data_IF_485879369369
#
_entry.id   IF_485879369369
#
_cell.length_a   1.000
_cell.length_b   1.000
_cell.length_c   1.000
_cell.angle_alpha   90.00
_cell.angle_beta   90.00
_cell.angle_gamma   90.00
#
_symmetry.space_group_name_H-M   'P 1'
#
loop_
_entity.id
_entity.type
_entity.pdbx_description
1 polymer ?
#
# COMPACT_ATOMS: atom_id res chain seq x y z
N UNK A 1 8.91 31.81 -8.78
CA UNK A 1 8.80 30.64 -9.64
C UNK A 1 8.81 28.90 -8.82
N UNK A 2 7.98 28.43 -8.31
CA UNK A 2 8.50 27.17 -7.38
C UNK A 2 8.41 25.88 -8.86
N UNK A 3 9.58 26.13 -9.13
CA UNK A 3 9.76 24.71 -10.34
C UNK A 3 8.94 23.71 -10.18
N UNK A 4 7.99 23.79 -11.06
CA UNK A 4 7.04 22.33 -11.42
C UNK A 4 8.13 20.73 -11.12
N UNK A 5 7.77 20.00 -10.75
CA UNK A 5 8.95 18.66 -10.35
C UNK A 5 8.10 17.96 -11.65
N UNK A 6 9.00 17.60 -12.65
CA UNK A 6 9.05 17.06 -13.80
C UNK A 6 8.96 15.70 -13.52
N UNK A 7 9.69 15.01 -12.32
CA UNK A 7 9.60 13.70 -12.03
C UNK A 7 9.98 13.98 -10.81
N UNK A 8 9.28 12.33 -9.46
CA UNK A 8 8.93 12.25 -8.65
C UNK A 8 8.93 10.89 -7.80
N UNK A 9 9.95 10.61 -7.42
CA UNK A 9 10.51 9.13 -6.68
C UNK A 9 9.98 9.07 -5.22
N UNK A 10 9.07 8.18 -5.35
CA UNK A 10 8.89 7.48 -3.89
C UNK A 10 8.83 6.15 -3.97
N UNK A 11 8.08 5.64 -2.24
CA UNK A 11 7.94 4.00 -2.19
C UNK A 11 6.77 3.98 -1.93
N UNK A 12 5.67 2.81 -2.66
CA UNK A 12 4.84 2.21 -2.34
C UNK A 12 5.01 1.21 -2.14
N UNK A 13 4.21 0.66 -0.88
CA UNK A 13 3.93 -0.86 0.08
C UNK A 13 2.90 -0.96 0.33
N UNK A 14 2.45 -1.80 0.94
CA UNK A 14 0.75 -2.26 1.60
C UNK A 14 0.93 -3.44 2.18
N UNK A 15 0.07 -3.91 3.17
CA UNK A 15 -0.25 -5.22 3.98
C UNK A 15 1.28 -5.67 4.70
N UNK A 16 1.19 -4.12 5.37
CA UNK A 16 2.44 -4.52 6.75
C UNK A 16 1.70 -5.32 7.68
N UNK A 17 0.45 -5.58 8.10
CA UNK A 17 -0.36 -6.25 8.78
C UNK A 17 0.43 -6.41 10.14
N UNK A 18 0.84 -5.58 11.14
CA UNK A 18 1.29 -5.49 12.52
C UNK A 18 1.03 -6.63 13.39
N UNK A 19 1.33 -7.47 13.60
CA UNK A 19 0.35 -8.33 14.64
C UNK A 19 -0.10 -9.82 14.10
N UNK A 20 0.21 -9.97 13.09
CA UNK A 20 -0.17 -11.10 12.01
C UNK A 20 0.83 -12.31 12.86
N UNK A 21 -0.37 -12.99 12.71
CA UNK A 21 0.46 -14.45 13.44
C UNK A 21 0.09 -15.39 12.54
N UNK A 22 0.58 -16.74 12.28
CA UNK A 22 0.63 -17.95 11.70
C UNK A 22 0.87 -19.41 12.43
N UNK A 23 -0.41 -20.43 11.70
CA UNK A 23 -0.67 -21.20 12.73
C UNK A 23 0.08 -22.48 12.90
N UNK A 24 1.34 -22.35 11.68
CA UNK A 24 2.78 -22.91 11.07
C UNK A 24 3.89 -22.59 11.68
N UNK A 25 3.68 -21.57 12.24
CA UNK A 25 5.10 -21.03 13.19
C UNK A 25 4.95 -21.96 14.27
N UNK A 26 6.05 -22.26 15.22
CA UNK A 26 6.06 -22.41 16.32
C UNK A 26 6.33 -20.92 17.44
N UNK A 27 6.34 -20.92 18.69
CA UNK A 27 6.08 -19.65 19.36
C UNK A 27 7.42 -18.81 19.26
N UNK A 28 8.87 -19.77 19.10
CA UNK A 28 10.14 -18.79 18.90
C UNK A 28 10.14 -18.50 17.69
N UNK A 29 9.44 -19.07 16.49
CA UNK A 29 9.68 -18.34 15.00
C UNK A 29 8.57 -17.45 15.04
N UNK A 30 7.59 -17.43 15.45
CA UNK A 30 6.43 -16.38 15.45
C UNK A 30 7.02 -14.95 16.19
N UNK A 31 7.81 -15.15 17.04
CA UNK A 31 8.19 -13.96 17.46
C UNK A 31 9.33 -13.50 17.08
N UNK A 32 10.28 -14.26 15.72
CA UNK A 32 11.11 -13.33 15.21
C UNK A 32 10.32 -13.23 14.10
N UNK A 33 9.41 -13.74 13.52
CA UNK A 33 8.45 -13.09 12.33
C UNK A 33 8.25 -11.79 12.78
N UNK A 34 7.44 -11.61 13.56
CA UNK A 34 6.56 -10.58 14.32
C UNK A 34 7.95 -9.16 14.52
N UNK A 35 9.23 -9.54 14.59
CA UNK A 35 10.57 -8.87 14.78
C UNK A 35 10.89 -7.88 13.21
N UNK A 36 10.66 -9.29 12.40
CA UNK A 36 11.23 -8.89 10.93
C UNK A 36 10.18 -8.18 10.20
N UNK A 37 8.41 -8.34 11.06
CA UNK A 37 7.60 -7.64 10.33
C UNK A 37 7.89 -5.82 10.47
N UNK A 38 7.81 -5.75 11.82
CA UNK A 38 8.33 -4.69 12.11
C UNK A 38 9.66 -4.03 11.57
N UNK A 39 10.64 -5.07 11.61
CA UNK A 39 12.16 -3.86 10.52
C UNK A 39 11.77 -4.42 8.77
N UNK A 40 10.81 -4.64 8.50
CA UNK A 40 10.58 -4.68 7.39
C UNK A 40 10.35 -2.89 6.88
N UNK A 41 9.61 -2.28 8.33
CA UNK A 41 9.46 -0.43 8.77
C UNK A 41 10.71 0.00 7.69
N UNK A 42 11.57 -0.64 8.96
CA UNK A 42 13.11 0.06 9.09
C UNK A 42 13.48 -0.11 7.48
N UNK A 43 13.87 -0.96 6.83
CA UNK A 43 13.87 -1.13 6.01
C UNK A 43 13.41 -0.79 4.61
N UNK A 44 11.70 -0.47 4.84
CA UNK A 44 11.08 0.82 4.08
C UNK A 44 12.21 1.93 3.62
N UNK A 45 12.11 2.49 5.07
CA UNK A 45 13.27 3.85 5.57
C UNK A 45 14.35 3.73 4.88
N UNK A 46 15.23 2.85 4.69
CA UNK A 46 16.64 2.33 4.08
C UNK A 46 16.36 2.41 2.48
N UNK A 47 15.46 1.41 1.93
CA UNK A 47 15.39 1.55 0.42
C UNK A 47 14.83 2.91 0.25
N UNK A 48 13.76 3.95 0.68
CA UNK A 48 13.27 5.35 0.48
C UNK A 48 14.85 6.24 0.31
N UNK A 49 15.85 5.91 1.42
CA UNK A 49 16.96 6.89 1.76
C UNK A 49 17.91 6.56 -0.10
N UNK A 50 18.18 5.80 -0.09
CA UNK A 50 19.16 4.43 -1.13
C UNK A 50 18.39 5.40 -2.32
N UNK A 51 17.32 5.27 -3.06
CA UNK A 51 16.81 5.64 -3.62
C UNK A 51 16.39 6.92 -4.41
N UNK A 52 16.39 8.10 -2.79
CA UNK A 52 15.76 9.26 -3.25
C UNK A 52 14.52 9.33 -3.04
N UNK A 53 14.02 8.23 -2.64
CA UNK A 53 12.06 8.68 -2.52
C UNK A 53 12.12 9.95 -1.55
N UNK A 54 10.97 10.92 -2.17
CA UNK A 54 10.61 11.69 -1.46
C UNK A 54 9.71 11.27 -0.05
N UNK A 55 9.18 10.62 -0.11
CA UNK A 55 7.64 10.15 0.69
C UNK A 55 7.74 8.56 0.14
N UNK A 56 6.69 7.70 1.49
CA UNK A 56 6.30 6.52 1.39
C UNK A 56 4.81 6.55 1.06
N UNK A 57 4.32 5.58 0.36
CA UNK A 57 2.84 5.52 0.26
C UNK A 57 2.47 3.90 0.91
N UNK A 58 2.06 3.94 2.18
CA UNK A 58 1.49 2.52 2.53
C UNK A 58 -0.32 2.04 2.00
N UNK A 59 -0.48 1.57 1.19
CA UNK A 59 -2.12 1.67 0.36
C UNK A 59 -2.57 0.28 1.36
N UNK A 60 -2.70 0.49 2.48
CA UNK A 60 -3.86 -0.67 3.58
C UNK A 60 -3.12 -1.63 4.10
N UNK A 61 -3.57 -2.20 5.31
CA UNK A 61 -3.51 -3.00 5.98
C UNK A 61 -1.90 -2.83 6.48
N UNK A 62 -1.99 -1.60 7.38
CA UNK A 62 -0.65 -1.61 7.96
C UNK A 62 -0.80 -2.28 9.22
N UNK A 63 -1.89 -2.64 10.40
CA UNK A 63 -1.80 -3.00 11.12
C UNK A 63 -3.11 -4.55 10.80
N UNK A 64 -2.80 -5.41 11.20
CA UNK A 64 -3.18 -7.14 11.14
C UNK A 64 -4.91 -6.50 11.81
N UNK A 65 -5.12 -6.00 13.09
CA UNK A 65 -6.43 -5.32 13.92
C UNK A 65 -5.95 -4.16 14.04
N UNK A 66 -7.31 -3.09 14.32
CA UNK A 66 -7.86 -2.37 15.24
C UNK A 66 -7.13 -2.54 16.51
N UNK A 67 -7.52 -3.43 16.98
CA UNK A 67 -6.88 -3.97 18.90
C UNK A 67 -5.83 -4.92 18.40
N UNK A 68 -4.98 -4.23 18.55
CA UNK A 68 -3.29 -5.21 19.06
C UNK A 68 -2.94 -4.97 20.72
N UNK A 69 -2.28 -5.66 20.95
CA UNK A 69 -0.83 -5.29 22.54
C UNK A 69 -0.31 -4.36 22.10
N UNK A 70 -0.09 -3.43 23.22
CA UNK A 70 0.29 -1.77 23.46
C UNK A 70 2.18 -2.35 22.94
N UNK A 71 2.35 -3.45 23.00
CA UNK A 71 3.82 -3.57 22.99
C UNK A 71 4.38 -3.39 21.57
N UNK A 72 3.63 -4.12 20.95
CA UNK A 72 3.59 -4.26 19.25
C UNK A 72 3.13 -3.38 18.56
N UNK A 73 1.84 -2.42 18.62
CA UNK A 73 1.51 -1.15 18.58
C UNK A 73 2.72 -0.43 18.21
N UNK A 74 3.46 0.05 20.13
CA UNK A 74 4.30 0.72 19.92
C UNK A 74 5.78 0.73 19.21
N UNK A 75 5.74 -0.74 18.92
CA UNK A 75 7.16 -0.62 18.28
C UNK A 75 6.84 -0.13 17.21
N UNK A 76 5.79 -0.50 16.35
CA UNK A 76 5.36 -0.25 14.68
C UNK A 76 5.60 1.36 14.70
N UNK A 77 4.72 2.15 15.89
CA UNK A 77 4.78 3.82 15.71
C UNK A 77 6.48 4.12 16.19
N UNK A 78 7.32 3.26 17.06
CA UNK A 78 8.69 4.19 16.85
C UNK A 78 9.11 3.54 15.40
N UNK A 79 9.03 2.46 15.18
CA UNK A 79 9.72 2.43 13.70
C UNK A 79 8.95 3.26 12.28
N UNK A 80 7.35 3.74 12.49
CA UNK A 80 7.00 4.78 11.53
C UNK A 80 7.76 6.09 11.65
N UNK A 81 7.73 6.76 13.13
CA UNK A 81 8.42 7.71 13.55
C UNK A 81 9.88 7.72 12.54
N UNK A 82 10.53 6.67 12.92
CA UNK A 82 11.69 6.50 12.58
C UNK A 82 12.36 6.65 10.82
N UNK A 83 11.25 6.87 10.33
CA UNK A 83 11.28 7.05 8.80
C UNK A 83 11.72 8.28 8.30
N UNK A 84 12.67 8.27 7.37
CA UNK A 84 13.51 9.63 7.23
C UNK A 84 12.52 10.44 6.24
N UNK A 85 11.53 9.91 5.64
CA UNK A 85 10.74 10.75 4.81
C UNK A 85 9.28 11.05 5.27
N UNK A 86 8.49 11.73 4.53
CA UNK A 86 6.89 11.72 5.14
C UNK A 86 6.32 10.39 4.55
N UNK A 87 5.41 9.87 5.28
CA UNK A 87 4.44 8.84 5.05
C UNK A 87 3.09 9.03 5.14
N UNK A 88 2.78 8.41 4.16
CA UNK A 88 0.67 8.19 3.92
C UNK A 88 0.34 6.88 4.09
N UNK A 89 -0.90 7.10 5.02
CA UNK A 89 -1.15 5.35 5.49
C UNK A 89 -2.71 5.51 5.02
N UNK A 90 -2.88 4.65 3.88
CA UNK A 90 -3.88 4.19 3.85
C UNK A 90 -4.58 3.39 4.91
N UNK A 91 -5.82 3.81 5.66
CA UNK A 91 -6.99 2.71 6.03
C UNK A 91 -7.17 1.82 5.04
N UNK A 92 -7.11 0.12 5.54
CA UNK A 92 -7.46 -0.80 4.36
C UNK A 92 -8.66 -1.95 5.17
N UNK A 93 -8.94 -3.05 4.86
CA UNK A 93 -9.98 -3.72 5.37
C UNK A 93 -9.54 -4.32 6.96
N UNK A 94 -7.87 -4.64 7.34
CA UNK A 94 -7.68 -4.96 8.61
C UNK A 94 -8.12 -4.16 9.80
N UNK A 95 -7.53 -2.75 9.40
CA UNK A 95 -7.70 -1.50 10.08
C UNK A 95 -8.30 -0.53 9.60
N UNK A 96 -9.33 -1.05 8.96
CA UNK A 96 -10.58 0.25 8.96
C UNK A 96 -10.43 1.42 9.67
N UNK A 97 -11.06 2.34 9.71
CA UNK A 97 -11.33 3.86 9.96
C UNK A 97 -12.30 4.31 10.74
N UNK A 98 -12.64 3.19 11.98
CA UNK A 98 -13.58 3.09 12.92
C UNK A 98 -12.93 3.85 14.15
N UNK A 99 -14.19 3.93 14.49
CA UNK A 99 -14.20 4.81 16.25
C UNK A 99 -13.21 4.64 17.22
N UNK A 100 -12.21 2.94 17.31
CA UNK A 100 -11.62 2.15 17.67
C UNK A 100 -10.14 1.85 16.76
N UNK A 101 -10.14 2.86 15.90
CA UNK A 101 -9.23 2.84 14.64
C UNK A 101 -7.87 2.91 15.39
N UNK A 102 -6.83 2.36 15.25
CA UNK A 102 -5.53 2.46 15.49
C UNK A 102 -4.80 3.82 14.99
N UNK A 103 -5.19 4.06 14.02
CA UNK A 103 -5.29 5.48 13.06
C UNK A 103 -4.63 6.47 13.80
N UNK A 104 -5.96 6.91 15.17
CA UNK A 104 -6.27 7.99 15.23
C UNK A 104 -4.92 8.25 16.60
N UNK A 105 -3.89 6.82 16.76
CA UNK A 105 -2.26 6.71 17.61
C UNK A 105 -1.04 7.48 16.93
N UNK A 106 -1.71 7.40 15.51
CA UNK A 106 -0.05 7.79 14.42
C UNK A 106 -0.45 9.09 13.90
N UNK A 107 -2.02 9.70 13.76
CA UNK A 107 -1.80 11.02 13.97
C UNK A 107 -1.30 12.38 14.43
N UNK A 108 -0.99 11.65 15.81
CA UNK A 108 0.26 12.32 16.60
C UNK A 108 1.40 12.14 16.48
N UNK A 109 2.20 11.97 15.36
CA UNK A 109 3.15 11.81 14.49
C UNK A 109 3.98 12.16 13.77
N UNK A 110 4.89 12.94 13.85
CA UNK A 110 5.07 13.68 12.69
C UNK A 110 6.15 13.05 11.57
N UNK A 111 5.69 13.52 10.49
CA UNK A 111 6.03 13.01 9.17
C UNK A 111 5.17 11.90 8.59
N UNK A 112 4.05 11.82 9.88
CA UNK A 112 2.96 10.90 9.49
C UNK A 112 1.81 11.08 9.23
N UNK A 113 1.05 10.99 7.83
CA UNK A 113 -0.03 11.22 7.48
C UNK A 113 -1.14 10.02 7.11
N UNK A 114 -2.06 9.92 7.54
CA UNK A 114 -3.31 9.25 7.40
C UNK A 114 -4.24 10.01 6.26
N UNK A 115 -4.37 9.28 5.04
CA UNK A 115 -5.20 9.44 4.31
C UNK A 115 -6.97 8.63 4.63
N UNK A 116 -7.48 10.07 5.64
CA UNK A 116 -8.74 9.34 6.26
C UNK A 116 -9.97 9.68 5.00
N UNK A 117 -10.00 10.40 3.79
CA UNK A 117 -10.92 10.66 3.22
C UNK A 117 -10.31 10.64 1.91
N UNK A 118 -11.47 10.82 0.69
CA UNK A 118 -10.69 11.57 -0.55
C UNK A 118 -10.28 12.80 -1.16
N UNK A 119 -9.97 13.49 -0.12
CA UNK A 119 -9.25 14.92 -0.29
C UNK A 119 -8.13 14.79 -0.73
N UNK A 120 -7.92 15.90 -1.77
CA UNK A 120 -6.46 15.82 -3.03
C UNK A 120 -5.37 16.48 -1.82
N UNK A 121 -4.18 15.66 -1.30
CA UNK A 121 -3.33 16.47 -0.39
C UNK A 121 -2.19 16.55 -1.17
N UNK A 122 -1.71 17.97 -1.63
CA UNK A 122 -0.52 18.29 -1.95
C UNK A 122 0.63 18.11 -1.24
N UNK A 123 1.08 16.92 -1.50
CA UNK A 123 2.69 16.62 -0.36
C UNK A 123 3.99 17.30 -0.86
N UNK A 124 4.42 17.78 -1.96
CA UNK A 124 5.57 18.86 -2.73
C UNK A 124 4.62 19.67 -3.81
N UNK A 125 5.15 20.64 -4.28
CA UNK A 125 4.75 21.88 -5.25
C UNK A 125 4.42 20.81 -6.58
N UNK A 126 3.74 20.62 -6.82
CA UNK A 126 2.93 20.42 -8.17
C UNK A 126 3.23 18.65 -8.32
N UNK A 127 3.08 17.78 -6.96
CA UNK A 127 2.57 16.23 -6.80
C UNK A 127 1.73 16.23 -5.45
N UNK A 128 0.45 15.68 -5.83
CA UNK A 128 -0.56 15.32 -5.54
C UNK A 128 -1.16 13.74 -5.04
N UNK A 129 -1.44 13.54 -3.86
CA UNK A 129 -1.99 12.18 -3.37
C UNK A 129 -3.37 12.35 -2.92
N UNK A 130 -4.23 11.44 -3.72
CA UNK A 130 -5.59 11.07 -3.50
C UNK A 130 -5.67 9.76 -2.59
N UNK A 131 -6.41 9.30 -1.42
CA UNK A 131 -6.88 8.42 -0.98
C UNK A 131 -8.20 7.68 -1.04
N UNK A 132 -8.51 6.73 -1.34
CA UNK A 132 -9.57 5.73 -1.17
C UNK A 132 -9.73 4.95 -0.20
N UNK A 133 -9.96 5.44 1.08
CA UNK A 133 -9.59 4.43 2.34
C UNK A 133 -10.90 3.99 2.77
N UNK A 134 -10.84 2.99 3.49
CA UNK A 134 -11.90 2.13 4.22
C UNK A 134 -12.41 2.53 5.26
N UNK A 135 -13.56 2.94 5.66
CA UNK A 135 -14.44 3.28 6.75
C UNK A 135 -14.83 1.98 7.68
N UNK A 136 -14.92 0.98 6.47
CA UNK A 136 -15.24 0.11 7.45
C UNK A 136 -14.52 -1.50 6.88
N UNK A 137 -14.67 -2.74 7.76
CA UNK A 137 -13.81 -3.42 6.95
C UNK A 137 -14.21 -3.99 5.85
N UNK A 138 -15.46 -3.65 5.27
CA UNK A 138 -16.31 -4.36 3.88
C UNK A 138 -16.56 -3.39 3.43
N UNK A 139 -16.23 -3.13 2.02
CA UNK A 139 -16.78 -1.79 1.22
C UNK A 139 -18.20 -2.05 0.19
N UNK A 140 -19.15 -1.17 0.25
CA UNK A 140 -20.36 -1.74 -0.65
C UNK A 140 -20.50 -1.05 -2.31
N UNK A 141 -19.37 -1.02 -2.74
CA UNK A 141 -19.05 -0.20 -4.03
C UNK A 141 -17.09 0.03 -4.21
N UNK A 142 -16.89 0.43 -5.22
CA UNK A 142 -15.95 1.04 -5.59
C UNK A 142 -15.41 2.19 -5.14
N UNK A 143 -14.38 2.05 -4.06
CA UNK A 143 -14.34 3.52 -3.46
C UNK A 143 -12.84 4.11 -3.82
N UNK A 144 -12.02 3.40 -4.97
CA UNK A 144 -11.12 4.29 -5.74
C UNK A 144 -11.94 4.56 -7.19
N UNK A 145 -13.12 3.88 -7.00
CA UNK A 145 -14.07 4.82 -8.50
C UNK A 145 -14.65 6.47 -7.81
N UNK A 146 -15.36 6.07 -6.32
CA UNK A 146 -15.92 6.98 -5.51
C UNK A 146 -15.21 7.88 -5.01
N UNK A 147 -13.14 8.36 -5.68
CA UNK A 147 -12.57 8.93 -4.89
C UNK A 147 -12.32 9.85 -6.31
N UNK A 148 -12.07 9.10 -7.27
CA UNK A 148 -11.47 9.69 -8.43
C UNK A 148 -12.77 9.96 -9.63
N UNK A 149 -14.09 9.68 -9.54
CA UNK A 149 -15.02 10.07 -9.95
C UNK A 149 -14.94 11.74 -10.16
N UNK A 150 -15.27 12.39 -9.02
CA UNK A 150 -15.13 14.44 -8.91
C UNK A 150 -13.91 14.66 -9.03
N UNK A 151 -12.98 14.01 -9.60
CA UNK A 151 -11.66 14.68 -9.84
C UNK A 151 -11.57 14.74 -11.74
N UNK A 152 -10.41 15.82 -11.95
CA UNK A 152 -10.76 16.33 -13.41
C UNK A 152 -9.02 16.37 -13.43
N UNK A 153 -8.56 16.28 -14.64
CA UNK A 153 -7.68 16.10 -15.42
C UNK A 153 -7.01 17.22 -14.60
N UNK A 154 -5.24 17.10 -14.64
CA UNK A 154 -4.35 18.15 -13.73
C UNK A 154 -3.27 18.04 -14.76
N UNK A 155 -2.38 19.24 -14.55
CA UNK A 155 -1.01 18.96 -15.20
C UNK A 155 0.07 18.95 -13.71
N UNK A 156 -0.49 18.77 -12.58
CA UNK A 156 0.66 17.87 -11.55
C UNK A 156 0.67 16.34 -11.69
N UNK A 157 1.15 16.28 -11.16
CA UNK A 157 1.71 14.93 -11.21
C UNK A 157 0.75 14.26 -9.63
N UNK A 158 -0.10 13.02 -10.20
CA UNK A 158 -1.10 13.17 -9.14
C UNK A 158 -1.33 11.37 -8.67
N UNK A 159 -1.12 10.94 -7.57
CA UNK A 159 -1.17 9.69 -7.22
C UNK A 159 -2.59 9.05 -6.81
N UNK A 160 -2.78 8.46 -7.12
CA UNK A 160 -4.08 7.09 -6.51
C UNK A 160 -3.89 6.04 -5.36
N UNK A 161 -4.32 6.06 -4.22
CA UNK A 161 -3.92 5.28 -3.54
C UNK A 161 -4.97 4.29 -3.00
N UNK A 162 -5.31 3.39 -3.12
CA UNK A 162 -6.51 2.37 -2.84
C UNK A 162 -5.80 0.91 -2.00
N UNK A 163 -7.21 0.62 -1.81
CA UNK A 163 -6.87 -0.70 -1.31
C UNK A 163 -8.16 -1.50 -1.45
N UNK A 164 -7.87 -3.03 -1.91
CA UNK A 164 -9.11 -3.98 -2.52
C UNK A 164 -8.80 -4.67 -3.51
N UNK A 165 -9.31 -5.23 -4.29
CA UNK A 165 -9.67 -6.44 -4.98
C UNK A 165 -9.80 -5.64 -6.67
N UNK A 166 -9.16 -6.00 -7.31
CA UNK A 166 -9.29 -5.33 -8.72
C UNK A 166 -9.76 -6.90 -9.84
N UNK A 167 -8.97 -7.86 -9.14
CA UNK A 167 -9.92 -9.22 -10.02
C UNK A 167 -10.81 -9.77 -9.05
N UNK A 168 -12.23 -10.47 -9.97
CA UNK A 168 -12.89 -11.08 -9.26
C UNK A 168 -12.03 -12.70 -8.79
N UNK A 169 -12.36 -12.87 -7.94
CA UNK A 169 -12.31 -14.48 -7.42
C UNK A 169 -13.23 -15.07 -7.52
N UNK A 170 -14.85 -14.67 -7.72
CA UNK A 170 -16.03 -15.16 -7.87
C UNK A 170 -16.42 -15.18 -9.35
N UNK A 171 -17.54 -15.75 -9.82
CA UNK A 171 -18.23 -15.53 -10.74
C UNK A 171 -19.67 -14.48 -10.47
N UNK A 172 -19.37 -14.16 -9.22
CA UNK A 172 -20.65 -13.06 -8.56
C UNK A 172 -20.08 -11.85 -8.72
N UNK A 173 -21.06 -10.83 -8.78
CA UNK A 173 -20.85 -9.22 -9.31
C UNK A 173 -20.37 -9.08 -8.19
N UNK A 174 -18.95 -8.51 -7.58
CA UNK A 174 -18.68 -7.56 -6.14
C UNK A 174 -18.88 -6.16 -7.12
N UNK A 175 -19.76 -5.57 -6.34
CA UNK A 175 -19.73 -3.93 -5.99
C UNK A 175 -18.97 -3.50 -5.68
N UNK A 176 -17.77 -3.65 -5.20
CA UNK A 176 -16.73 -3.46 -4.52
C UNK A 176 -15.73 -3.61 -4.75
N UNK A 177 -15.65 -4.34 -6.31
CA UNK A 177 -14.15 -4.81 -7.08
C UNK A 177 -13.82 -3.28 -7.54
N UNK A 178 -12.53 -3.00 -7.96
CA UNK A 178 -11.98 -2.17 -8.39
C UNK A 178 -12.27 -2.09 -9.62
N UNK A 179 -12.66 -1.18 -10.70
CA UNK A 179 -13.28 -1.15 -11.92
C UNK A 179 -12.21 -0.66 -12.78
N UNK A 180 -10.90 -1.55 -13.45
CA UNK A 180 -9.91 -1.37 -13.66
C UNK A 180 -10.16 -0.38 -14.92
N UNK A 181 -10.98 -0.71 -15.51
CA UNK A 181 -11.77 -0.06 -17.22
C UNK A 181 -11.70 1.71 -16.61
N UNK A 182 -12.33 1.78 -15.80
CA UNK A 182 -12.55 3.33 -15.40
C UNK A 182 -11.23 3.80 -14.54
N UNK A 183 -10.75 3.23 -13.74
CA UNK A 183 -8.98 3.41 -13.63
C UNK A 183 -8.23 3.88 -14.76
N UNK A 184 -8.12 2.64 -15.64
CA UNK A 184 -7.22 3.27 -16.84
C UNK A 184 -7.42 4.32 -18.14
N UNK A 185 -8.94 4.63 -17.74
CA UNK A 185 -9.49 6.05 -18.49
C UNK A 185 -9.11 7.33 -17.56
N UNK A 186 -8.87 7.14 -16.06
CA UNK A 186 -8.03 8.49 -16.00
C UNK A 186 -7.15 8.33 -15.89
N UNK A 187 -6.27 7.37 -15.88
CA UNK A 187 -4.39 7.44 -16.34
C UNK A 187 -4.43 7.62 -17.63
N UNK A 188 -5.49 7.40 -18.56
CA UNK A 188 -5.12 8.21 -20.21
C UNK A 188 -5.91 9.32 -20.34
N UNK A 189 -6.66 10.27 -19.38
CA UNK A 189 -7.07 11.36 -19.56
C UNK A 189 -6.09 12.57 -18.31
N UNK A 190 -5.22 12.11 -17.59
CA UNK A 190 -4.17 12.27 -16.98
C UNK A 190 -4.53 13.13 -15.88
N UNK A 191 -6.04 12.81 -15.08
CA UNK A 191 -6.89 13.12 -13.85
C UNK A 191 -6.01 12.69 -12.62
N UNK A 192 -5.14 10.88 -13.41
CA UNK A 192 -4.06 10.56 -12.82
C UNK A 192 -3.20 10.15 -13.10
N UNK A 193 -1.71 9.55 -12.52
CA UNK A 193 -0.86 9.03 -13.27
C UNK A 193 -0.08 7.93 -13.04
N UNK A 194 -0.69 7.52 -11.42
CA UNK A 194 -0.43 6.36 -11.02
C UNK A 194 -1.45 5.96 -9.92
N UNK A 195 -1.59 4.47 -9.91
CA UNK A 195 -2.68 4.04 -8.32
C UNK A 195 -1.84 3.30 -7.95
N UNK A 196 -1.54 3.49 -6.52
CA UNK A 196 -0.88 1.95 -5.67
C UNK A 196 -1.91 1.59 -5.06
N UNK A 197 -1.79 -0.02 -5.05
CA UNK A 197 -3.33 -0.52 -4.14
C UNK A 197 -2.54 -1.58 -3.56
N UNK A 198 -3.64 -1.76 -2.18
CA UNK A 198 -2.70 -2.90 -1.20
C UNK A 198 -4.01 -4.34 -1.65
N UNK A 199 -3.84 -5.12 -0.86
CA UNK A 199 -4.85 -6.31 -0.54
C UNK A 199 -4.29 -7.71 -1.37
N UNK A 200 -3.79 -7.27 -1.97
CA UNK A 200 -2.82 -8.68 -2.64
C UNK A 200 -1.22 -8.70 -2.10
N UNK A 201 -1.34 -9.62 -1.35
CA UNK A 201 -0.16 -9.75 -0.99
C UNK A 201 1.65 -9.69 -1.54
N UNK A 202 0.86 -10.22 -3.41
CA UNK A 202 2.24 -10.53 -4.33
C UNK A 202 2.15 -9.37 -4.89
N UNK A 203 3.80 -8.37 -5.45
CA UNK A 203 4.01 -7.61 -6.28
C UNK A 203 3.60 -7.86 -7.60
N UNK A 204 2.40 -6.79 -8.52
CA UNK A 204 2.65 -7.47 -9.17
C UNK A 204 1.39 -5.98 -10.41
N UNK A 205 1.61 -5.79 -11.31
CA UNK A 205 1.40 -4.87 -12.38
C UNK A 205 -0.47 -5.72 -12.32
N UNK A 206 -1.22 -4.30 -12.45
CA UNK A 206 -2.43 -4.94 -13.26
C UNK A 206 -2.99 -4.07 -14.05
N UNK A 207 -4.09 -4.08 -14.76
CA UNK A 207 -4.40 -3.77 -16.08
C UNK A 207 -3.47 -3.58 -16.99
N UNK A 208 -3.57 -2.24 -17.95
CA UNK A 208 -2.66 -2.87 -19.03
C UNK A 208 -2.16 -1.23 -19.78
N UNK A 209 -2.09 -0.35 -18.77
CA UNK A 209 -1.00 0.83 -18.96
C UNK A 209 0.00 0.66 -18.09
N UNK A 210 0.50 0.16 -17.33
CA UNK A 210 1.37 -0.46 -16.34
C UNK A 210 1.72 0.72 -15.39
N UNK A 211 0.31 1.83 -15.07
CA UNK A 211 0.60 2.76 -14.04
C UNK A 211 -0.38 2.20 -12.13
N UNK A 212 -0.53 0.88 -12.75
CA UNK A 212 -1.46 0.65 -11.74
C UNK A 212 -0.96 -0.99 -11.37
N UNK A 213 -0.11 -0.80 -9.43
CA UNK A 213 0.44 -1.95 -9.49
C UNK A 213 -0.43 -2.23 -7.91
N UNK A 214 -0.39 -3.56 -7.75
CA UNK A 214 -0.02 -3.88 -5.96
C UNK A 214 0.90 -4.61 -5.57
N UNK A 215 1.51 -3.54 -4.09
CA UNK A 215 2.98 -3.82 -3.85
C UNK A 215 3.42 -5.05 -3.44
N UNK A 216 2.13 -5.37 -3.01
CA UNK A 216 2.52 -6.84 -2.30
C UNK A 216 2.69 -6.80 -0.32
N UNK A 217 3.10 -7.60 0.13
CA UNK A 217 3.53 -7.23 1.52
C UNK A 217 5.19 -7.11 1.89
N UNK A 218 5.47 -6.66 2.23
CA UNK A 218 6.77 -6.28 2.21
C UNK A 218 7.38 -7.65 3.22
N UNK A 219 6.60 -8.09 4.07
CA UNK A 219 6.89 -9.27 4.68
C UNK A 219 6.49 -10.25 4.23
N UNK A 220 6.99 -11.66 3.67
CA UNK A 220 6.18 -12.95 3.11
C UNK A 220 4.94 -13.24 4.10
N UNK A 221 3.47 -13.35 3.74
CA UNK A 221 2.78 -13.97 4.70
C UNK A 221 2.29 -15.33 4.37
N UNK A 222 2.45 -15.50 3.24
CA UNK A 222 1.41 -17.22 3.10
C UNK A 222 2.58 -18.09 2.26
N UNK A 223 2.59 -19.75 1.98
CA UNK A 223 3.39 -20.56 1.32
C UNK A 223 2.97 -20.17 -0.69
N UNK A 224 4.33 -20.15 -0.40
CA UNK A 224 4.39 -20.12 -2.35
C UNK A 224 3.76 -21.65 -2.80
N UNK A 225 2.80 -21.83 -3.40
CA UNK A 225 2.44 -23.26 -3.85
C UNK A 225 3.48 -23.13 -5.26
N UNK A 226 4.53 -24.04 -5.16
CA UNK A 226 5.17 -24.83 -6.44
C UNK A 226 4.44 -25.22 -7.58
N UNK A 227 3.25 -25.77 -7.08
CA UNK A 227 2.98 -26.64 -8.66
C UNK A 227 1.74 -26.03 -9.44
N UNK A 228 2.59 -25.50 -10.51
CA UNK A 228 1.72 -24.77 -11.68
C UNK A 228 0.62 -24.98 -12.17
N UNK A 229 -0.47 -26.27 -11.35
CA UNK A 229 -1.60 -26.54 -11.55
C UNK A 229 -2.75 -25.99 -10.24
N UNK A 230 -1.94 -25.56 -9.51
CA UNK A 230 -2.49 -24.78 -8.46
C UNK A 230 -2.36 -23.26 -7.74
N UNK A 231 -4.13 -22.90 -7.94
CA UNK A 231 -4.09 -21.44 -8.24
C UNK A 231 -4.56 -21.14 -6.22
N UNK A 232 -3.47 -20.21 -6.07
CA UNK A 232 -3.22 -19.92 -4.71
C UNK A 232 -1.90 -19.52 -4.45
N UNK A 233 -1.96 -19.40 -3.07
CA UNK A 233 -0.60 -18.65 -2.45
C UNK A 233 0.01 -17.15 -2.96
N UNK A 234 1.25 -17.12 -2.28
CA UNK A 234 2.11 -15.68 -2.57
C UNK A 234 3.52 -16.35 -3.04
N UNK A 235 3.54 -15.44 -4.74
CA UNK A 235 4.88 -15.46 -5.75
C UNK A 235 5.61 -14.42 -5.82
N UNK A 236 4.76 -13.84 -5.55
CA UNK A 236 6.33 -12.30 -5.30
C UNK A 236 6.03 -11.43 -3.69
N UNK A 237 6.02 -11.84 -2.91
CA UNK A 237 5.93 -11.22 -1.96
C UNK A 237 7.00 -10.67 -1.10
N UNK A 238 7.22 -9.95 -0.58
CA UNK A 238 8.29 -9.37 0.38
C UNK A 238 9.72 -8.53 -0.52
N UNK A 239 8.53 -7.98 -0.88
CA UNK A 239 9.19 -6.30 -1.84
C UNK A 239 8.95 -4.80 -1.05
N UNK A 240 8.87 -4.39 -1.55
CA UNK A 240 8.63 -2.83 -1.83
C UNK A 240 8.44 -2.38 -3.28
N UNK A 241 7.93 -1.26 -4.03
CA UNK A 241 8.12 -0.50 -5.08
C UNK A 241 8.63 0.71 -5.15
N UNK A 242 9.95 1.01 -5.71
CA UNK A 242 10.38 2.29 -5.62
C UNK A 242 9.41 2.93 -7.23
N UNK A 243 8.95 3.76 -6.91
CA UNK A 243 8.11 3.83 -8.06
C UNK A 243 8.87 5.77 -8.47
N UNK A 244 8.97 5.55 -10.05
CA UNK A 244 9.24 6.69 -10.43
C UNK A 244 7.87 7.57 -11.59
N UNK A 245 7.71 8.86 -11.05
CA UNK A 245 6.54 8.90 -11.58
C UNK A 245 6.67 10.64 -12.12
N UNK A 246 6.21 10.83 -13.75
CA UNK A 246 6.26 11.35 -13.92
C UNK A 246 4.33 12.13 -15.03
N UNK A 247 4.07 13.12 -15.34
CA UNK A 247 2.80 12.82 -15.90
C UNK A 247 2.88 12.05 -17.07
N UNK A 248 1.86 11.35 -16.96
CA UNK A 248 1.64 10.32 -17.88
C UNK A 248 2.22 9.00 -17.73
N UNK A 249 2.96 8.99 -16.93
CA UNK A 249 4.07 7.57 -17.30
C UNK A 249 4.61 7.32 -15.89
N UNK A 250 4.70 6.23 -15.55
CA UNK A 250 5.37 5.78 -14.19
C UNK A 250 6.36 4.42 -14.37
N UNK A 251 7.47 4.44 -14.09
CA UNK A 251 8.53 3.06 -13.86
C UNK A 251 8.15 2.37 -12.24
N UNK A 252 7.91 1.23 -12.08
CA UNK A 252 8.13 0.60 -10.88
C UNK A 252 9.59 -0.64 -11.19
N UNK A 253 9.72 -0.03 -10.20
CA UNK A 253 11.62 -0.70 -9.53
C UNK A 253 10.90 -1.98 -7.83
N UNK A 254 11.41 -2.81 -8.64
CA UNK A 254 11.27 -3.93 -7.28
C UNK A 254 12.12 -4.00 -6.12
N UNK A 255 12.26 -4.30 -4.91
CA UNK A 255 13.32 -4.25 -4.04
C UNK A 255 12.96 -4.84 -3.08
N UNK A 256 13.29 -6.09 -3.09
CA UNK A 256 12.71 -7.05 -1.99
C UNK A 256 13.52 -6.65 -0.38
N UNK A 257 12.73 -6.52 0.51
CA UNK A 257 12.94 -6.35 1.81
C UNK A 257 12.59 -7.37 3.07
N UNK A 258 11.71 -8.34 2.49
CA UNK A 258 11.23 -9.44 3.37
C UNK A 258 12.43 -9.92 3.52
N UNK A 259 12.42 -11.34 4.64
CA UNK A 259 13.82 -12.22 5.75
C UNK A 259 12.99 -13.44 5.42
N UNK A 260 11.66 -13.73 4.93
CA UNK A 260 10.89 -14.64 5.35
C UNK A 260 10.40 -15.64 4.00
N UNK A 261 10.61 -16.85 3.68
CA UNK A 261 10.13 -17.37 2.62
C UNK A 261 9.61 -18.49 2.94
N UNK A 262 7.80 -19.09 2.56
CA UNK A 262 7.32 -19.84 2.89
C UNK A 262 7.41 -20.84 1.18
N UNK A 263 7.70 -22.29 1.53
CA UNK A 263 7.63 -22.52 0.02
C UNK A 263 6.57 -23.98 0.35
N UNK A 264 5.88 -24.41 -0.18
CA UNK A 264 5.11 -25.45 -0.28
C UNK A 264 5.70 -26.65 -1.12
N UNK A 265 6.00 -28.01 -0.69
CA UNK A 265 6.63 -29.02 -1.08
C UNK A 265 5.36 -29.97 -1.71
#
# INVERSE_FOLDING_TARGET
MENMTDTIKFLHSSDLQIGMTRWFLSSEAQARFDDDRIRSIEKMGEVARAHGCRFIVVAGDVFEHNSLHQRTTGRALDALKALPVPVYLLPGNHDPLTADSIFYRVENIEGVTVLKDTSVVEVLPGVEIVGAPLLTKTATTDLVRAALDPLKPTEKIRIAVGHGQAESRSSEASPDLIDLQFVESKLADATIDYLALGDTHSAQPVGSSGGVWFSGAPETTDFHDLDPTRKGGETNSGNVLVVTASKGHAEVEEVRVGNWVFEAL
#
